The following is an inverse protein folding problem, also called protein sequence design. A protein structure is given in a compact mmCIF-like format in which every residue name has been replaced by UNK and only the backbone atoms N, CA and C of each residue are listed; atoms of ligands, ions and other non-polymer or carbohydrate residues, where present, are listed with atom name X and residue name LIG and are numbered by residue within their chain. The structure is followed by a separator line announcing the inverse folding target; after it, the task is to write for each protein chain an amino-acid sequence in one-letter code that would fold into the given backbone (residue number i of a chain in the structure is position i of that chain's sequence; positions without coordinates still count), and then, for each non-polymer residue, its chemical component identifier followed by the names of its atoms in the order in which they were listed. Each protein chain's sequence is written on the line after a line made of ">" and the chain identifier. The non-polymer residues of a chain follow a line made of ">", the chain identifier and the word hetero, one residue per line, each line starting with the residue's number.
data_IF_205574784322
#
_entry.id   IF_205574784322
#
_cell.length_a   1.000
_cell.length_b   1.000
_cell.length_c   1.000
_cell.angle_alpha   90.00
_cell.angle_beta   90.00
_cell.angle_gamma   90.00
#
_symmetry.space_group_name_H-M   'P 1'
#
loop_
_entity.id
_entity.type
_entity.pdbx_description
1 polymer ?
#
# COMPACT_ATOMS: atom_id res chain seq x y z
N UNK A 1 0.65 23.32 13.54
CA UNK A 1 1.93 22.62 13.48
C UNK A 1 0.45 21.55 11.60
N UNK A 2 1.23 20.91 10.95
CA UNK A 2 0.61 20.97 9.47
C UNK A 2 0.85 19.12 9.46
N UNK A 3 -0.48 18.45 10.09
CA UNK A 3 -0.83 17.30 10.01
C UNK A 3 -0.17 16.47 8.76
N UNK A 4 -1.36 17.20 7.79
CA UNK A 4 -0.36 16.40 6.81
C UNK A 4 0.86 15.83 6.40
N UNK A 5 1.98 16.64 7.01
CA UNK A 5 2.80 16.51 6.59
C UNK A 5 3.97 15.09 7.57
N UNK A 6 3.18 14.98 9.13
CA UNK A 6 3.68 13.90 10.28
C UNK A 6 2.98 12.87 9.33
N UNK A 7 1.65 12.94 8.81
CA UNK A 7 1.21 11.77 8.50
C UNK A 7 2.03 11.04 7.52
N UNK A 8 2.39 11.92 6.30
CA UNK A 8 3.07 11.62 5.28
C UNK A 8 4.58 11.17 5.39
N UNK A 9 5.00 11.75 6.76
CA UNK A 9 6.66 11.03 6.69
C UNK A 9 6.51 9.75 7.35
N UNK A 10 5.41 9.89 8.43
CA UNK A 10 4.84 8.04 9.05
C UNK A 10 5.05 7.67 7.88
N UNK A 11 4.38 7.65 7.07
CA UNK A 11 3.52 6.50 6.19
C UNK A 11 5.15 6.32 4.88
N UNK A 12 5.65 7.17 4.90
CA UNK A 12 7.21 6.73 3.59
C UNK A 12 7.80 5.87 4.09
N UNK A 13 8.25 5.88 5.52
CA UNK A 13 8.70 5.53 6.60
C UNK A 13 8.56 4.15 7.50
N UNK A 14 7.26 3.68 6.98
CA UNK A 14 6.54 2.57 6.89
C UNK A 14 6.05 2.88 9.01
N UNK A 15 6.45 3.84 9.13
CA UNK A 15 6.72 4.25 11.12
C UNK A 15 4.62 4.51 11.43
N UNK A 16 4.80 4.67 12.56
CA UNK A 16 3.17 5.07 13.09
C UNK A 16 3.74 6.61 13.49
N UNK A 17 2.48 7.47 13.64
CA UNK A 17 2.36 8.29 14.32
C UNK A 17 1.38 9.13 15.25
N UNK A 18 1.62 9.64 16.40
CA UNK A 18 0.44 9.88 17.26
C UNK A 18 0.04 11.51 17.63
N UNK A 19 -0.74 12.26 17.51
CA UNK A 19 -1.23 13.41 17.68
C UNK A 19 -1.27 13.63 19.33
N UNK A 20 -0.85 14.59 19.93
CA UNK A 20 -0.84 14.82 21.30
C UNK A 20 -2.08 15.53 21.78
N UNK A 21 -3.60 15.55 22.44
CA UNK A 21 -4.63 16.16 22.52
C UNK A 21 -4.04 17.74 23.35
N UNK A 22 -4.04 18.79 23.20
CA UNK A 22 -3.88 19.82 24.21
C UNK A 22 -4.15 19.97 25.33
N UNK A 23 -3.09 19.94 26.53
CA UNK A 23 -3.11 19.93 28.14
C UNK A 23 -3.24 17.75 28.36
N UNK A 24 -3.06 17.25 27.43
CA UNK A 24 -2.78 15.82 27.93
C UNK A 24 -1.32 15.57 28.36
N UNK A 25 -0.93 14.41 29.31
CA UNK A 25 0.12 14.10 29.36
C UNK A 25 1.17 13.53 28.28
N UNK A 26 1.99 14.42 28.02
CA UNK A 26 3.06 13.91 27.26
C UNK A 26 3.81 12.45 27.20
N UNK A 27 3.96 12.38 28.22
CA UNK A 27 4.96 11.57 28.90
C UNK A 27 4.19 10.06 28.47
N UNK A 28 2.74 9.90 28.96
CA UNK A 28 2.13 8.99 28.65
C UNK A 28 2.33 8.49 26.68
N UNK A 29 1.61 9.32 26.23
CA UNK A 29 1.89 8.62 24.70
C UNK A 29 3.45 8.33 23.91
N UNK A 30 4.29 9.45 24.69
CA UNK A 30 5.94 8.80 24.26
C UNK A 30 6.28 7.47 24.94
N UNK A 31 5.74 7.46 26.42
CA UNK A 31 5.83 6.17 26.87
C UNK A 31 5.25 4.85 26.07
N UNK A 32 3.82 4.88 25.68
CA UNK A 32 3.20 3.62 24.99
C UNK A 32 3.57 4.06 23.61
N UNK A 33 4.17 4.43 23.19
CA UNK A 33 4.84 5.06 21.57
C UNK A 33 6.12 4.31 21.55
N UNK A 34 6.92 4.64 22.72
CA UNK A 34 8.44 3.58 22.92
C UNK A 34 8.27 2.17 23.03
N UNK A 35 6.85 1.22 23.92
CA UNK A 35 6.51 0.33 24.97
C UNK A 35 6.57 -0.35 23.10
N UNK A 36 5.83 0.21 22.27
CA UNK A 36 5.46 -0.60 21.12
C UNK A 36 6.16 -0.64 20.00
N UNK A 37 7.24 0.56 20.15
CA UNK A 37 7.84 -0.32 19.25
C UNK A 37 9.65 -0.66 19.79
N UNK A 38 9.49 -0.65 21.10
CA UNK A 38 10.35 -1.93 21.50
C UNK A 38 9.92 -3.38 21.93
N UNK A 39 8.38 -3.85 21.27
CA UNK A 39 7.83 -4.99 21.93
C UNK A 39 8.74 -5.81 20.55
N UNK A 40 8.72 -7.08 20.36
CA UNK A 40 9.38 -7.85 19.31
C UNK A 40 8.33 -7.35 17.75
N UNK A 41 9.22 -7.33 17.27
CA UNK A 41 8.76 -7.12 15.75
C UNK A 41 9.43 -8.23 14.73
N UNK A 42 8.29 -8.46 13.92
CA UNK A 42 8.94 -9.57 12.34
C UNK A 42 8.83 -8.23 11.45
N UNK A 43 10.02 -8.11 10.89
CA UNK A 43 11.11 -7.47 9.95
C UNK A 43 10.89 -8.43 8.90
N UNK A 44 11.10 -7.48 7.66
CA UNK A 44 11.99 -8.06 6.25
C UNK A 44 10.71 -9.25 5.87
N UNK A 45 9.29 -8.54 5.93
CA UNK A 45 8.16 -9.74 5.81
C UNK A 45 8.23 -9.95 4.18
N UNK A 46 8.01 -10.96 3.55
CA UNK A 46 7.87 -11.21 2.09
C UNK A 46 6.60 -11.47 1.89
N UNK A 47 5.63 -11.77 1.05
CA UNK A 47 4.56 -12.82 1.03
C UNK A 47 4.80 -12.96 -0.24
N UNK A 48 4.49 -14.32 -0.45
CA UNK A 48 4.36 -14.65 -1.74
C UNK A 48 3.56 -15.60 -2.26
N UNK A 49 2.60 -15.30 -3.52
CA UNK A 49 1.49 -15.90 -3.91
C UNK A 49 1.68 -16.69 -4.57
N UNK A 50 1.64 -17.78 -4.72
CA UNK A 50 2.13 -19.21 -5.42
C UNK A 50 0.31 -19.45 -6.07
N UNK A 51 -0.04 -18.45 -7.03
CA UNK A 51 -1.32 -18.72 -7.68
C UNK A 51 -1.04 -19.31 -9.12
N UNK A 52 0.20 -19.03 -9.65
CA UNK A 52 0.10 -19.58 -11.28
C UNK A 52 -0.09 -18.43 -12.49
N UNK A 53 -0.33 -17.17 -12.00
CA UNK A 53 -1.07 -15.86 -12.47
C UNK A 53 -0.16 -15.30 -12.22
N UNK A 54 -0.12 -13.52 -12.53
CA UNK A 54 0.29 -12.54 -12.22
C UNK A 54 -0.97 -12.07 -11.56
N UNK A 55 -0.47 -11.52 -10.17
CA UNK A 55 -1.15 -11.03 -9.18
C UNK A 55 -0.30 -9.54 -8.76
N UNK A 56 -1.58 -8.64 -8.60
CA UNK A 56 -1.17 -7.26 -8.25
C UNK A 56 -1.56 -7.20 -6.64
N UNK A 57 -0.19 -7.02 -5.71
CA UNK A 57 -0.77 -6.96 -4.39
C UNK A 57 -1.00 -5.64 -3.53
N UNK A 58 -1.31 -5.48 -2.39
CA UNK A 58 -1.35 -3.79 -1.64
C UNK A 58 -1.45 -4.74 -0.38
N UNK A 59 -0.01 -4.29 0.54
CA UNK A 59 0.73 -3.63 0.20
C UNK A 59 1.82 -4.47 -0.84
N UNK A 60 3.00 -3.01 -1.40
CA UNK A 60 3.71 -3.90 -2.70
C UNK A 60 4.88 -4.16 -1.67
N UNK A 61 5.68 -3.41 -0.73
CA UNK A 61 6.39 -3.25 0.43
C UNK A 61 5.91 -3.22 1.80
N UNK A 62 5.40 -4.63 2.47
CA UNK A 62 5.10 -5.20 3.64
C UNK A 62 6.11 -4.29 5.05
N UNK A 63 5.06 -3.80 5.08
CA UNK A 63 5.01 -3.09 6.73
C UNK A 63 5.95 -3.87 8.12
N UNK A 64 6.51 -3.54 8.80
CA UNK A 64 6.80 -4.58 10.34
C UNK A 64 5.79 -4.99 10.67
N UNK A 65 5.67 -6.09 11.61
CA UNK A 65 4.38 -6.24 12.39
C UNK A 65 4.96 -6.33 13.57
N UNK A 66 4.25 -5.57 14.64
CA UNK A 66 4.53 -5.28 15.84
C UNK A 66 3.79 -6.36 16.94
N UNK A 67 3.77 -6.38 17.70
CA UNK A 67 3.01 -7.65 18.65
C UNK A 67 1.81 -6.61 18.91
N UNK A 68 0.40 -7.92 19.30
CA UNK A 68 -0.97 -7.35 18.80
C UNK A 68 -1.52 -6.61 17.70
N UNK A 69 -0.63 -6.47 16.51
CA UNK A 69 -0.89 -5.59 15.14
C UNK A 69 -1.10 -7.04 14.61
N UNK A 70 -1.71 -6.34 13.67
CA UNK A 70 -2.58 -7.03 12.33
C UNK A 70 -2.41 -6.71 11.06
N UNK A 71 -1.00 -7.63 10.17
CA UNK A 71 -0.72 -7.32 8.74
C UNK A 71 -2.04 -7.80 8.13
N UNK A 72 -2.66 -6.94 6.91
CA UNK A 72 -3.79 -7.33 5.87
C UNK A 72 -2.90 -6.87 4.38
N UNK A 73 -3.17 -7.66 3.84
CA UNK A 73 -2.42 -8.26 2.47
C UNK A 73 -3.61 -8.12 1.71
N UNK A 74 -3.52 -7.93 0.48
CA UNK A 74 -4.80 -7.86 -0.22
C UNK A 74 -4.02 -8.08 -2.13
N UNK A 75 -4.52 -9.72 -2.32
CA UNK A 75 -4.31 -9.92 -4.04
C UNK A 75 -5.23 -9.86 -5.20
N UNK A 76 -5.30 -8.93 -5.79
CA UNK A 76 -5.95 -8.65 -7.19
C UNK A 76 -5.14 -9.67 -8.24
N UNK A 77 -6.32 -11.13 -8.61
CA UNK A 77 -5.72 -11.89 -9.55
C UNK A 77 -6.40 -11.21 -11.05
N UNK A 78 -5.00 -11.36 -11.96
CA UNK A 78 -6.12 -10.77 -13.20
C UNK A 78 -6.21 -12.24 -13.81
N UNK A 79 -7.11 -13.29 -13.33
CA UNK A 79 -7.39 -14.44 -14.15
C UNK A 79 -8.79 -14.02 -14.59
N UNK A 80 -8.94 -14.41 -16.25
CA UNK A 80 -10.39 -14.41 -16.83
C UNK A 80 -10.68 -16.24 -16.63
N UNK A 81 -9.91 -17.25 -16.47
CA UNK A 81 -10.00 -18.11 -16.62
C UNK A 81 -10.49 -19.08 -14.86
N UNK A 82 -11.98 -19.19 -14.98
CA UNK A 82 -12.49 -19.78 -14.27
C UNK A 82 -12.20 -21.01 -13.18
N UNK A 83 -11.09 -21.49 -13.62
CA UNK A 83 -10.73 -22.96 -12.86
C UNK A 83 -10.07 -22.19 -11.61
N UNK A 84 -10.44 -22.01 -10.24
CA UNK A 84 -9.29 -22.26 -8.96
C UNK A 84 -8.51 -23.02 -8.82
N UNK A 85 -6.99 -22.80 -9.07
CA UNK A 85 -6.38 -24.27 -8.96
C UNK A 85 -5.95 -24.28 -7.25
N UNK A 86 -6.29 -25.44 -6.77
CA UNK A 86 -6.36 -25.80 -5.51
C UNK A 86 -4.98 -26.14 -4.99
N UNK A 87 -4.03 -26.03 -5.41
CA UNK A 87 -2.34 -26.12 -5.31
C UNK A 87 -2.30 -24.52 -4.98
N UNK A 88 -3.41 -23.35 -5.02
CA UNK A 88 -2.39 -21.59 -4.44
C UNK A 88 -2.42 -21.84 -3.05
N UNK A 89 -1.34 -21.31 -3.04
CA UNK A 89 -0.87 -21.05 -1.41
C UNK A 89 -0.35 -19.73 -1.25
N UNK A 90 -0.17 -19.55 -0.12
CA UNK A 90 0.45 -18.00 0.11
C UNK A 90 1.55 -18.52 1.36
N UNK A 91 2.43 -17.55 1.36
CA UNK A 91 3.73 -18.15 1.84
C UNK A 91 4.62 -16.60 2.58
N UNK A 92 4.19 -16.90 4.12
CA UNK A 92 5.10 -15.51 4.39
C UNK A 92 6.10 -15.88 5.33
N UNK A 93 7.41 -15.22 4.11
CA UNK A 93 8.86 -15.28 4.52
C UNK A 93 9.33 -13.82 5.54
N UNK A 94 10.34 -13.95 6.00
CA UNK A 94 11.67 -13.40 6.24
C UNK A 94 12.74 -13.60 5.71
N UNK A 95 13.73 -12.72 5.98
CA UNK A 95 15.31 -12.72 5.16
C UNK A 95 15.60 -13.70 5.77
N UNK A 96 15.57 -14.99 6.45
CA UNK A 96 16.06 -15.72 7.50
C UNK A 96 15.57 -17.25 7.30
N UNK A 97 13.57 -16.99 7.09
CA UNK A 97 13.38 -18.75 7.46
C UNK A 97 11.63 -18.31 6.48
N UNK A 98 11.20 -19.34 6.01
CA UNK A 98 9.76 -19.33 6.39
C UNK A 98 9.13 -19.34 7.31
N UNK A 99 7.74 -18.04 7.72
CA UNK A 99 7.36 -17.96 9.06
C UNK A 99 5.96 -18.73 9.21
N UNK A 100 5.29 -19.17 7.40
CA UNK A 100 4.27 -19.88 7.47
C UNK A 100 3.82 -20.05 6.29
N UNK A 101 3.18 -21.08 5.49
CA UNK A 101 2.26 -21.58 4.31
C UNK A 101 0.42 -21.66 4.70
N UNK A 102 -0.21 -21.10 4.34
CA UNK A 102 -1.76 -20.94 3.86
C UNK A 102 -1.48 -21.42 2.95
N UNK A 103 -2.61 -22.72 3.23
CA UNK A 103 -3.24 -23.08 1.63
C UNK A 103 -4.74 -22.64 1.41
N UNK A 104 -5.55 -22.70 0.26
CA UNK A 104 -6.34 -21.93 -0.51
C UNK A 104 -7.53 -23.46 -0.13
N UNK A 105 -8.27 -23.92 0.83
CA UNK A 105 -8.68 -24.96 0.79
C UNK A 105 -10.11 -25.06 0.19
N UNK A 106 -11.12 -23.71 0.08
CA UNK A 106 -12.15 -23.36 -1.08
C UNK A 106 -12.35 -21.82 -0.76
N UNK A 107 -12.45 -21.56 -2.39
CA UNK A 107 -13.29 -20.51 -2.34
C UNK A 107 -14.87 -20.52 -2.63
N UNK A 108 -15.62 -20.25 -1.86
CA UNK A 108 -17.43 -20.92 -1.88
C UNK A 108 -17.88 -19.73 -2.93
N UNK A 109 -17.44 -18.70 -3.63
CA UNK A 109 -18.09 -17.93 -5.13
C UNK A 109 -16.76 -16.91 -5.25
N UNK A 110 -16.77 -17.08 -6.84
CA UNK A 110 -15.96 -15.79 -6.84
C UNK A 110 -16.61 -14.86 -7.24
N UNK A 111 -16.63 -13.78 -6.83
CA UNK A 111 -17.65 -12.61 -7.29
C UNK A 111 -16.84 -11.40 -7.85
N UNK A 112 -17.32 -11.02 -8.95
CA UNK A 112 -16.22 -9.85 -9.68
C UNK A 112 -16.30 -8.43 -9.03
N UNK A 113 -17.31 -8.41 -8.33
CA UNK A 113 -17.55 -7.05 -7.40
C UNK A 113 -17.70 -7.37 -5.71
N UNK A 114 -17.39 -8.32 -5.53
CA UNK A 114 -17.21 -8.61 -4.09
C UNK A 114 -16.95 -7.24 -3.09
N UNK A 115 -17.26 -7.19 -1.67
CA UNK A 115 -16.35 -6.57 -0.55
C UNK A 115 -14.82 -6.67 -0.84
N UNK A 116 -14.35 -7.88 -0.91
CA UNK A 116 -12.84 -7.91 -0.64
C UNK A 116 -12.45 -7.42 -2.41
N UNK A 117 -13.13 -7.81 -3.22
CA UNK A 117 -12.26 -7.55 -4.64
C UNK A 117 -11.93 -5.46 -4.30
N UNK A 118 -13.19 -4.91 -3.28
CA UNK A 118 -13.95 -3.55 -3.45
C UNK A 118 -12.48 -2.99 -2.46
N UNK A 119 -12.36 -4.33 -1.76
CA UNK A 119 -10.85 -3.60 -0.66
C UNK A 119 -9.52 -3.56 -0.96
N UNK A 120 -9.65 -4.85 -2.08
CA UNK A 120 -8.36 -5.01 -2.51
C UNK A 120 -7.76 -3.85 -3.78
N UNK A 121 -8.80 -3.77 -3.97
CA UNK A 121 -8.65 -2.76 -5.49
C UNK A 121 -8.62 -1.10 -4.63
N UNK A 122 -9.37 -0.75 -3.48
CA UNK A 122 -9.02 0.49 -2.68
C UNK A 122 -7.81 0.37 -1.90
N UNK A 123 -7.32 -0.52 -1.33
CA UNK A 123 -5.99 -0.87 -0.95
C UNK A 123 -4.75 0.05 -1.92
N UNK A 124 -4.73 -0.78 -3.20
CA UNK A 124 -4.24 -0.61 -4.55
C UNK A 124 -4.01 0.72 -4.90
N UNK A 125 -5.34 1.31 -5.01
CA UNK A 125 -5.07 2.82 -5.52
C UNK A 125 -4.80 3.46 -4.40
N UNK A 126 -5.10 3.72 -3.38
CA UNK A 126 -4.47 4.34 -1.98
C UNK A 126 -2.85 4.14 -2.11
N UNK A 127 -2.11 3.02 -2.44
CA UNK A 127 -1.11 2.80 -2.41
C UNK A 127 -0.49 3.85 -3.50
N UNK A 128 -0.96 3.39 -5.05
CA UNK A 128 -0.69 4.43 -5.90
C UNK A 128 -0.50 5.92 -6.25
N UNK A 129 -1.44 5.74 -5.17
CA UNK A 129 -1.77 7.48 -4.80
C UNK A 129 -0.68 7.94 -4.16
N UNK A 130 -0.13 6.98 -3.10
CA UNK A 130 0.91 7.79 -2.20
C UNK A 130 2.43 7.23 -2.73
N UNK A 131 2.43 6.57 -3.64
CA UNK A 131 3.58 5.97 -4.39
C UNK A 131 4.49 7.55 -4.71
N UNK A 132 3.67 8.56 -5.26
CA UNK A 132 3.63 9.46 -6.11
C UNK A 132 4.17 10.37 -5.50
N UNK A 133 4.54 10.46 -3.34
CA UNK A 133 4.95 11.24 -2.42
C UNK A 133 6.36 10.48 -2.56
N UNK A 134 6.71 9.71 -2.39
CA UNK A 134 8.16 8.91 -2.59
C UNK A 134 8.98 8.96 -3.53
N UNK A 135 8.97 9.47 -4.67
CA UNK A 135 9.85 9.77 -5.65
C UNK A 135 10.50 11.72 -5.69
N UNK A 136 9.40 12.07 -5.07
CA UNK A 136 10.19 13.54 -4.95
C UNK A 136 10.78 14.08 -3.56
N UNK A 137 12.15 13.64 -3.84
CA UNK A 137 13.01 13.78 -3.01
C UNK A 137 13.36 15.82 -2.87
N UNK A 138 12.40 16.68 -2.63
CA UNK A 138 12.05 18.01 -2.68
C UNK A 138 11.87 18.39 -1.27
N UNK A 139 12.56 17.65 -0.31
CA UNK A 139 12.93 19.19 0.64
C UNK A 139 13.89 20.67 0.00
N UNK A 140 13.89 21.85 0.52
CA UNK A 140 14.23 22.62 0.72
C UNK A 140 15.77 22.71 -0.08
N UNK A 141 15.91 22.21 -1.02
CA UNK A 141 16.64 22.14 -2.11
C UNK A 141 17.11 23.71 -2.08
N UNK A 142 17.84 24.11 -2.14
CA UNK A 142 18.15 25.63 -2.98
C UNK A 142 19.00 24.97 -3.96
N UNK A 143 18.71 25.78 -4.78
CA UNK A 143 19.02 25.80 -6.43
C UNK A 143 20.31 25.57 -6.46
N UNK A 144 21.49 26.32 -5.59
CA UNK A 144 22.44 26.05 -5.18
C UNK A 144 23.75 24.79 -5.13
N UNK A 145 22.76 24.04 -4.78
CA UNK A 145 23.43 22.69 -4.77
C UNK A 145 22.80 21.62 -5.43
N UNK A 146 22.35 22.26 -6.43
CA UNK A 146 22.34 21.06 -7.93
C UNK A 146 23.59 21.06 -8.34
N UNK A 147 24.50 19.85 -7.88
CA UNK A 147 25.32 19.30 -8.89
C UNK A 147 24.78 18.35 -10.13
N UNK A 148 24.47 18.61 -11.43
CA UNK A 148 23.75 17.92 -12.43
C UNK A 148 24.34 16.15 -11.96
N UNK A 149 22.91 14.96 -11.75
CA UNK A 149 22.71 14.22 -11.73
C UNK A 149 22.92 13.77 -13.76
N UNK A 150 23.65 12.53 -13.92
CA UNK A 150 23.50 12.63 -15.36
C UNK A 150 22.03 12.10 -15.33
N UNK A 151 21.28 12.90 -16.98
CA UNK A 151 20.10 12.93 -17.39
C UNK A 151 19.55 11.45 -17.22
N UNK A 152 18.20 11.95 -16.41
CA UNK A 152 17.06 10.88 -16.31
C UNK A 152 16.11 11.99 -16.86
N UNK A 153 15.83 11.92 -18.34
CA UNK A 153 15.17 12.63 -19.17
C UNK A 153 14.11 12.70 -18.52
N UNK A 154 13.42 14.35 -18.81
CA UNK A 154 12.00 14.33 -18.28
C UNK A 154 11.00 14.24 -19.32
N UNK A 155 10.89 13.32 -19.98
CA UNK A 155 9.98 12.47 -20.73
C UNK A 155 9.58 11.36 -20.41
N UNK A 156 10.55 10.45 -19.68
CA UNK A 156 10.43 9.43 -19.02
C UNK A 156 9.69 8.98 -17.52
N UNK A 157 9.90 10.52 -17.13
CA UNK A 157 8.85 10.85 -15.84
C UNK A 157 7.56 11.17 -15.84
N UNK A 158 7.26 11.67 -17.31
CA UNK A 158 5.84 12.36 -17.49
C UNK A 158 4.98 10.83 -18.06
N UNK A 159 5.47 9.60 -18.44
CA UNK A 159 5.18 8.71 -19.21
C UNK A 159 4.78 7.67 -18.18
N UNK A 160 5.45 7.54 -16.71
CA UNK A 160 5.26 6.71 -15.68
C UNK A 160 3.93 7.56 -15.32
N UNK A 161 3.75 8.47 -15.17
CA UNK A 161 3.03 9.41 -14.16
C UNK A 161 1.42 9.23 -14.98
N UNK A 162 1.62 9.00 -16.51
CA UNK A 162 0.35 8.86 -17.02
C UNK A 162 0.12 7.48 -16.90
N UNK A 163 1.05 6.19 -16.75
CA UNK A 163 0.61 4.91 -16.94
C UNK A 163 0.15 4.94 -14.97
N UNK A 164 0.61 5.39 -14.36
CA UNK A 164 -0.26 5.33 -13.13
C UNK A 164 -1.33 5.82 -13.25
N UNK A 165 -1.56 7.13 -13.61
CA UNK A 165 -3.41 7.59 -13.65
C UNK A 165 -3.92 6.96 -14.27
N UNK A 166 -3.91 6.24 -15.41
CA UNK A 166 -4.38 5.28 -16.16
C UNK A 166 -5.26 3.91 -15.46
N UNK A 167 -3.86 3.52 -15.00
CA UNK A 167 -4.28 2.54 -14.03
C UNK A 167 -5.21 2.47 -12.83
N UNK A 168 -5.14 4.16 -11.97
CA UNK A 168 -5.80 4.10 -11.29
C UNK A 168 -7.30 5.00 -11.68
N UNK A 169 -7.55 5.21 -12.72
CA UNK A 169 -8.83 5.32 -13.49
C UNK A 169 -9.11 4.11 -13.66
N UNK A 170 -8.53 3.07 -14.26
CA UNK A 170 -9.08 1.69 -14.49
C UNK A 170 -9.90 0.73 -13.73
N UNK A 171 -9.07 0.79 -12.22
CA UNK A 171 -9.47 -0.27 -11.21
C UNK A 171 -10.40 0.64 -10.50
N UNK A 172 -10.45 1.83 -10.51
CA UNK A 172 -11.77 3.00 -10.40
C UNK A 172 -12.80 3.03 -10.79
N UNK A 173 -13.20 2.21 -12.17
CA UNK A 173 -14.43 2.14 -13.31
C UNK A 173 -14.61 0.96 -12.78
N UNK A 174 -13.51 -0.25 -12.79
CA UNK A 174 -13.86 -1.59 -13.17
C UNK A 174 -14.59 -2.16 -11.57
N UNK A 175 -14.16 -0.94 -10.47
CA UNK A 175 -14.49 -1.66 -9.19
C UNK A 175 -15.53 -1.04 -8.48
N UNK A 176 -16.16 0.23 -9.47
CA UNK A 176 -17.23 1.68 -9.05
C UNK A 176 -16.58 2.22 -7.55
N UNK A 177 -14.81 2.88 -7.63
CA UNK A 177 -14.30 3.10 -6.31
C UNK A 177 -13.90 4.65 -6.61
N UNK A 178 -14.48 5.56 -5.75
CA UNK A 178 -14.06 6.91 -5.83
C UNK A 178 -12.83 7.17 -5.79
N UNK A 179 -11.91 7.97 -6.86
CA UNK A 179 -10.29 7.73 -7.17
C UNK A 179 -10.28 9.60 -7.52
N UNK A 180 -9.37 10.28 -7.06
CA UNK A 180 -8.57 11.44 -6.91
C UNK A 180 -8.87 12.02 -9.01
N UNK A 181 -9.07 10.85 -9.30
CA UNK A 181 -9.28 11.30 -10.79
C UNK A 181 -10.52 10.87 -11.62
N UNK A 182 -11.27 10.59 -10.60
CA UNK A 182 -12.82 9.71 -11.23
C UNK A 182 -13.81 10.64 -10.08
N UNK A 183 -15.00 10.94 -10.47
CA UNK A 183 -16.36 11.87 -10.31
C UNK A 183 -17.39 11.11 -10.75
N UNK A 184 -18.47 10.95 -9.83
CA UNK A 184 -19.47 10.55 -9.35
C UNK A 184 -20.59 11.82 -9.78
N UNK A 185 -21.23 11.87 -11.20
CA UNK A 185 -22.18 12.72 -11.60
C UNK A 185 -23.62 12.38 -11.66
N UNK A 186 -24.52 12.82 -11.28
CA UNK A 186 -25.76 12.61 -11.04
C UNK A 186 -26.31 13.10 -11.95
N UNK A 187 -27.31 12.70 -13.11
CA UNK A 187 -27.90 13.37 -14.43
C UNK A 187 -29.33 13.26 -14.08
N UNK A 188 -30.18 13.84 -13.67
CA UNK A 188 -32.04 13.86 -13.29
C UNK A 188 -31.93 14.17 -14.69
N UNK A 189 -33.37 13.16 -15.01
CA UNK A 189 -33.80 13.42 -16.29
C UNK A 189 -35.25 14.09 -16.17
#
# INVERSE_FOLDING_TARGET
>A
MNHSLVKGLARATNGRFVFIPPKSNVDVYVGEQLQKALQSCITYIKVKWNFGTEVMSAPTKMPPVYVNDRLIAYALVNDTMLVFNHNSSVELNTDRSQIGQAKIDSIPKVVINGTIARLAAKALILELQHSKLKQTNVGSLQPRFQQDPPSTTPIMMTEEKEMTKKRIIDLSLKYQILSLHTAVIGVEK
#
